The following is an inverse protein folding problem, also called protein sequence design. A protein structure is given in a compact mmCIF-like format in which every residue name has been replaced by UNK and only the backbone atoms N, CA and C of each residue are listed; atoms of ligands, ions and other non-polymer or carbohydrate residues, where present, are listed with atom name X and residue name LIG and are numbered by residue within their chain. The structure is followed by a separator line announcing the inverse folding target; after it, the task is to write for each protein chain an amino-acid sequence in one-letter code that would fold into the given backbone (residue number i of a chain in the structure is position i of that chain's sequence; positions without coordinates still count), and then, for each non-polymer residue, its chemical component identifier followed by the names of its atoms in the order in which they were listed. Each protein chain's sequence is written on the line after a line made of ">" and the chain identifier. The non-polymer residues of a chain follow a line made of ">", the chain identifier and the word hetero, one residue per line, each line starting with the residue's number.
data_IF_602257173041
#
_entry.id   IF_602257173041
#
_cell.length_a   1.000
_cell.length_b   1.000
_cell.length_c   1.000
_cell.angle_alpha   90.00
_cell.angle_beta   90.00
_cell.angle_gamma   90.00
#
_symmetry.space_group_name_H-M   'P 1'
#
loop_
_entity.id
_entity.type
_entity.pdbx_description
1 polymer ?
#
# COMPACT_ATOMS: atom_id res chain seq x y z
N UNK A 1 -6.90 -12.00 -26.66
CA UNK A 1 -6.68 -11.28 -25.55
C UNK A 1 -5.62 -10.47 -25.12
N UNK A 2 -5.62 -9.09 -25.31
CA UNK A 2 -4.44 -8.58 -24.70
C UNK A 2 -3.57 -8.74 -24.03
N UNK A 3 -2.30 -9.11 -23.91
CA UNK A 3 -1.61 -9.65 -22.98
C UNK A 3 -0.90 -7.84 -22.83
N UNK A 4 -0.30 -7.86 -21.42
CA UNK A 4 0.57 -7.00 -21.53
C UNK A 4 1.93 -7.08 -22.78
N UNK A 5 2.57 -5.91 -22.69
CA UNK A 5 3.73 -6.14 -23.48
C UNK A 5 4.61 -6.37 -23.22
N UNK A 6 6.21 -6.59 -22.87
CA UNK A 6 7.21 -7.08 -22.11
C UNK A 6 7.42 -5.21 -21.30
N UNK A 7 7.82 -4.40 -22.57
CA UNK A 7 7.80 -3.01 -22.45
C UNK A 7 6.91 -2.47 -21.44
N UNK A 8 5.69 -2.61 -21.26
CA UNK A 8 4.55 -2.39 -20.34
C UNK A 8 4.55 -3.45 -19.05
N UNK A 9 4.83 -4.61 -18.79
CA UNK A 9 5.25 -5.31 -17.53
C UNK A 9 6.33 -4.47 -16.82
N UNK A 10 7.91 -4.23 -17.58
CA UNK A 10 8.89 -3.58 -17.19
C UNK A 10 7.95 -1.96 -16.58
N UNK A 11 7.55 -1.47 -17.12
CA UNK A 11 7.15 -0.18 -16.51
C UNK A 11 6.12 -0.22 -15.26
N UNK A 12 5.26 -1.32 -15.09
CA UNK A 12 4.29 -1.95 -13.87
C UNK A 12 5.39 -2.45 -13.10
N UNK A 13 6.47 -3.09 -13.34
CA UNK A 13 7.35 -3.33 -12.22
C UNK A 13 8.10 -2.27 -11.85
N UNK A 14 8.75 -1.17 -12.38
CA UNK A 14 9.27 -0.14 -12.03
C UNK A 14 8.55 0.74 -10.99
N UNK A 15 7.08 0.58 -11.46
CA UNK A 15 6.23 1.58 -10.43
C UNK A 15 6.26 0.65 -9.16
N UNK A 16 6.25 -1.21 -9.06
CA UNK A 16 5.85 -1.10 -8.00
C UNK A 16 6.77 -1.43 -7.09
N UNK A 17 8.22 -0.90 -7.81
CA UNK A 17 9.43 -0.76 -6.88
C UNK A 17 9.15 1.07 -6.33
N UNK A 18 9.17 1.75 -6.99
CA UNK A 18 8.81 2.84 -6.46
C UNK A 18 7.70 3.19 -5.61
N UNK A 19 6.76 2.55 -5.53
CA UNK A 19 5.79 2.29 -4.59
C UNK A 19 6.16 1.69 -3.18
N UNK A 20 6.64 0.64 -3.39
CA UNK A 20 7.13 -0.13 -2.07
C UNK A 20 8.60 0.73 -1.78
N UNK A 21 9.58 1.18 -1.88
CA UNK A 21 10.34 2.13 -1.56
C UNK A 21 9.74 3.26 -0.67
N UNK A 22 9.01 3.99 -1.66
CA UNK A 22 8.21 5.16 -0.66
C UNK A 22 7.64 4.47 0.38
N UNK A 23 6.91 3.70 0.70
CA UNK A 23 6.21 3.24 1.66
C UNK A 23 6.69 2.94 2.52
N UNK A 24 8.40 1.74 2.46
CA UNK A 24 9.04 1.74 3.50
C UNK A 24 9.97 2.92 4.06
N UNK A 25 10.19 3.82 3.43
CA UNK A 25 10.20 5.26 3.76
C UNK A 25 10.00 5.73 4.83
N UNK A 26 8.09 6.01 4.54
CA UNK A 26 6.80 6.62 5.24
C UNK A 26 6.92 5.87 6.75
N UNK A 27 7.42 4.10 6.70
CA UNK A 27 7.13 3.15 8.06
C UNK A 27 8.35 3.81 8.44
N UNK A 28 9.46 3.77 8.07
CA UNK A 28 10.61 3.81 9.08
C UNK A 28 10.66 5.53 9.40
N UNK A 29 10.03 6.81 8.78
CA UNK A 29 9.93 8.00 9.33
C UNK A 29 9.10 7.85 10.61
N UNK A 30 7.43 6.92 10.66
CA UNK A 30 6.86 6.79 11.44
C UNK A 30 7.54 6.37 12.94
N UNK A 31 8.14 5.33 12.45
CA UNK A 31 8.80 4.11 13.58
C UNK A 31 10.06 5.48 14.48
N UNK A 32 10.64 6.34 13.87
CA UNK A 32 11.48 7.12 14.39
C UNK A 32 11.15 7.76 15.17
N UNK A 33 9.57 8.38 14.75
CA UNK A 33 9.49 9.40 16.10
C UNK A 33 8.91 8.24 17.53
N UNK A 34 9.45 7.43 17.36
CA UNK A 34 9.25 6.33 19.06
C UNK A 34 9.91 7.14 19.97
N UNK A 35 9.49 7.37 20.81
CA UNK A 35 10.12 8.33 22.25
C UNK A 35 11.08 7.32 22.62
N UNK A 36 11.10 6.10 22.71
CA UNK A 36 12.10 5.47 22.71
C UNK A 36 13.27 5.58 22.44
N UNK A 37 13.76 6.12 21.85
CA UNK A 37 15.25 6.46 20.92
C UNK A 37 15.16 8.12 21.22
N UNK A 38 14.70 8.88 22.44
CA UNK A 38 14.79 10.37 22.08
C UNK A 38 15.52 10.23 23.89
N UNK A 39 17.09 10.35 24.18
CA UNK A 39 17.41 11.13 25.38
C UNK A 39 16.43 12.18 25.95
N UNK A 40 16.17 11.64 27.21
CA UNK A 40 15.18 12.58 27.97
C UNK A 40 15.28 14.16 28.23
N UNK A 41 15.64 14.60 27.19
CA UNK A 41 15.30 16.25 27.91
C UNK A 41 14.36 16.58 28.63
N UNK A 42 14.06 16.59 29.81
CA UNK A 42 12.71 16.85 30.89
C UNK A 42 13.50 17.96 31.49
N UNK A 43 12.87 19.35 30.64
CA UNK A 43 12.79 20.47 31.32
C UNK A 43 11.30 20.79 31.76
N UNK A 44 10.68 20.76 33.01
CA UNK A 44 9.52 20.31 33.92
C UNK A 44 8.66 21.45 33.90
N UNK A 45 7.79 21.91 32.62
CA UNK A 45 6.51 22.56 32.88
C UNK A 45 6.14 22.80 31.34
N UNK A 46 5.41 21.75 30.87
CA UNK A 46 4.48 21.58 30.06
C UNK A 46 3.28 20.54 30.98
N UNK A 47 2.49 20.74 31.21
CA UNK A 47 1.12 19.53 31.64
C UNK A 47 0.73 18.98 30.06
N UNK A 48 1.48 18.27 29.75
CA UNK A 48 1.04 17.33 28.53
C UNK A 48 -0.15 17.04 28.10
N UNK A 49 -1.04 17.14 27.61
CA UNK A 49 -2.38 16.77 27.60
C UNK A 49 -1.91 15.53 27.04
N UNK A 50 -2.28 14.38 28.15
CA UNK A 50 -2.23 13.04 27.70
C UNK A 50 -3.44 12.15 26.82
N UNK A 51 -4.63 13.42 26.39
CA UNK A 51 -5.96 13.03 25.58
C UNK A 51 -5.14 13.14 24.10
N UNK A 52 -4.22 14.34 23.90
CA UNK A 52 -3.62 14.64 22.85
C UNK A 52 -2.39 14.24 22.46
N UNK A 53 -1.85 13.75 23.36
CA UNK A 53 -0.89 12.29 23.11
C UNK A 53 -1.38 10.64 22.60
N UNK A 54 -2.27 10.71 23.21
CA UNK A 54 -2.84 9.43 22.51
C UNK A 54 -3.84 9.17 21.69
N UNK A 55 -4.53 10.39 21.24
CA UNK A 55 -4.94 10.87 20.04
C UNK A 55 -3.76 10.96 18.72
N UNK A 56 -3.14 11.34 19.03
CA UNK A 56 -1.60 11.61 17.94
C UNK A 56 -1.16 9.62 18.20
N UNK A 57 -0.79 9.21 18.91
CA UNK A 57 -0.56 7.75 18.70
C UNK A 57 -1.51 6.99 18.03
N UNK A 58 -2.73 7.33 18.23
CA UNK A 58 -3.48 6.60 17.82
C UNK A 58 -3.72 6.39 16.17
N UNK A 59 -3.71 8.26 15.84
CA UNK A 59 -3.51 8.11 14.33
C UNK A 59 -2.32 7.16 13.53
N UNK A 60 -1.13 7.75 14.34
CA UNK A 60 -0.12 7.13 13.68
C UNK A 60 0.30 5.93 13.41
N UNK A 61 -0.73 4.48 14.83
CA UNK A 61 -0.82 3.19 14.69
C UNK A 61 -1.82 2.96 12.83
N UNK A 62 -2.71 3.92 13.05
CA UNK A 62 -3.90 4.06 11.72
C UNK A 62 -2.73 3.96 10.50
N UNK A 63 -1.89 4.99 10.37
CA UNK A 63 -1.10 5.24 9.29
C UNK A 63 -0.32 4.05 8.73
N UNK A 64 0.39 3.39 10.03
CA UNK A 64 0.94 2.41 9.91
C UNK A 64 0.39 0.61 9.23
N UNK A 65 -0.67 0.89 9.99
CA UNK A 65 -1.39 -0.03 9.57
C UNK A 65 -1.60 -0.17 8.24
N UNK A 66 -2.59 1.01 7.91
CA UNK A 66 -2.99 1.44 6.30
C UNK A 66 -1.09 1.11 5.58
N UNK A 67 -0.04 1.57 5.77
CA UNK A 67 1.37 1.54 4.76
C UNK A 67 1.61 0.16 4.77
N UNK A 68 1.15 -0.94 5.76
CA UNK A 68 1.72 -2.57 6.02
C UNK A 68 0.63 -2.94 5.16
N UNK A 69 -0.61 -3.06 5.33
CA UNK A 69 -1.98 -2.85 4.20
C UNK A 69 -1.46 -3.00 2.80
N UNK A 70 -1.00 -1.66 2.23
CA UNK A 70 -0.31 -1.58 0.83
C UNK A 70 0.92 -1.97 0.16
N UNK A 71 1.44 -2.53 1.60
CA UNK A 71 2.95 -3.20 1.33
C UNK A 71 2.54 -4.84 1.13
N UNK A 72 1.79 -5.22 1.59
CA UNK A 72 1.43 -6.23 1.57
C UNK A 72 0.26 -6.60 0.32
N UNK A 73 -0.40 -5.61 -0.15
CA UNK A 73 -0.67 -5.50 -1.53
C UNK A 73 0.46 -5.90 -3.16
N UNK A 74 1.73 -5.49 -2.40
CA UNK A 74 2.72 -5.17 -3.27
C UNK A 74 3.40 -6.50 -3.38
N UNK A 75 3.32 -7.54 -2.34
CA UNK A 75 3.94 -8.58 -1.83
C UNK A 75 3.08 -9.36 -2.98
N UNK A 76 1.77 -9.12 -2.95
CA UNK A 76 0.55 -10.36 -3.78
C UNK A 76 1.23 -9.74 -5.37
N UNK A 77 1.00 -8.41 -5.49
CA UNK A 77 1.42 -8.31 -7.07
C UNK A 77 2.59 -8.96 -7.32
N UNK A 78 3.52 -8.31 -6.85
CA UNK A 78 5.20 -9.79 -7.21
C UNK A 78 5.22 -11.14 -7.14
N UNK A 79 4.33 -11.44 -6.14
CA UNK A 79 4.43 -12.91 -6.21
C UNK A 79 3.31 -13.56 -7.68
N UNK A 80 2.41 -12.80 -8.06
CA UNK A 80 1.84 -13.24 -9.05
C UNK A 80 2.57 -12.70 -10.72
N UNK A 81 3.28 -11.49 -10.63
CA UNK A 81 4.23 -11.91 -11.49
C UNK A 81 5.50 -12.44 -11.72
N UNK A 82 5.56 -13.61 -10.53
CA UNK A 82 6.50 -14.92 -10.59
C UNK A 82 5.81 -15.93 -10.70
N UNK A 83 4.39 -15.59 -10.75
CA UNK A 83 3.59 -17.17 -11.59
C UNK A 83 3.56 -17.01 -12.21
N UNK A 84 3.64 -15.71 -12.96
CA UNK A 84 3.10 -15.28 -14.53
C UNK A 84 1.70 -14.73 -14.75
N UNK A 85 0.81 -14.60 -13.26
CA UNK A 85 -0.62 -14.44 -13.41
C UNK A 85 -1.06 -13.34 -13.00
N UNK A 86 0.38 -12.12 -13.19
CA UNK A 86 -0.02 -10.78 -13.31
C UNK A 86 -0.38 -10.08 -13.98
N UNK A 87 -1.65 -8.88 -14.29
CA UNK A 87 -2.43 -8.71 -14.93
C UNK A 87 -3.92 -9.61 -15.46
N UNK A 88 -4.15 -10.72 -14.95
CA UNK A 88 -5.27 -10.94 -15.04
C UNK A 88 -6.22 -10.89 -13.68
N UNK A 89 -7.35 -10.92 -13.99
CA UNK A 89 -8.54 -10.40 -12.88
C UNK A 89 -8.23 -11.97 -12.07
N UNK A 90 -8.19 -11.91 -10.64
CA UNK A 90 -8.62 -13.18 -9.75
C UNK A 90 -10.21 -13.62 -9.64
N UNK A 91 -11.35 -12.82 -10.51
CA UNK A 91 -12.47 -13.75 -10.07
C UNK A 91 -13.00 -13.71 -11.28
N UNK A 92 -12.72 -13.59 -12.58
CA UNK A 92 -13.09 -13.92 -14.00
C UNK A 92 -11.69 -14.38 -15.18
N UNK A 93 -10.48 -13.90 -14.62
CA UNK A 93 -9.81 -14.40 -15.54
C UNK A 93 -9.17 -13.59 -16.56
N UNK A 94 -9.94 -12.95 -16.73
CA UNK A 94 -9.92 -11.60 -18.18
C UNK A 94 -8.28 -10.95 -18.08
N UNK A 95 -7.83 -10.53 -18.89
CA UNK A 95 -6.84 -9.39 -18.88
C UNK A 95 -7.61 -8.18 -18.22
N UNK A 96 -6.37 -7.28 -17.16
CA UNK A 96 -6.37 -6.02 -16.42
C UNK A 96 -5.96 -5.10 -17.30
N UNK A 97 -6.97 -4.16 -17.96
CA UNK A 97 -6.13 -2.86 -18.85
C UNK A 97 -5.09 -2.44 -18.32
N UNK A 98 -4.16 -2.41 -18.86
CA UNK A 98 -2.98 -1.73 -18.70
C UNK A 98 -3.49 -0.16 -18.00
N UNK A 99 -3.38 0.45 -18.82
CA UNK A 99 -3.99 2.14 -17.74
C UNK A 99 -4.99 1.72 -16.88
N UNK A 100 -5.08 0.58 -15.88
CA UNK A 100 -5.83 0.24 -14.88
C UNK A 100 -4.95 0.02 -13.96
N UNK A 101 -4.10 -0.78 -14.46
CA UNK A 101 -2.64 -1.24 -13.81
C UNK A 101 -1.63 -0.31 -13.24
N UNK A 102 -1.61 0.67 -14.36
CA UNK A 102 -0.75 1.95 -14.82
C UNK A 102 -1.03 2.82 -13.54
N UNK A 103 -2.31 3.22 -13.25
CA UNK A 103 -3.32 4.07 -12.44
C UNK A 103 -3.04 3.43 -10.76
N UNK A 104 -3.18 1.93 -10.75
CA UNK A 104 -3.17 1.31 -9.12
C UNK A 104 -2.52 -0.35 -9.57
N UNK A 105 -1.03 -0.36 -9.51
CA UNK A 105 -0.33 -1.39 -9.56
C UNK A 105 -0.79 -2.59 -9.12
N UNK A 106 -1.06 -2.13 -7.62
CA UNK A 106 -1.48 -3.71 -6.78
C UNK A 106 -3.08 -4.40 -7.37
N UNK A 107 -4.15 -3.73 -8.59
CA UNK A 107 -5.02 -3.75 -8.99
C UNK A 107 -4.97 -5.99 -8.95
N UNK A 108 -5.83 -6.31 -8.24
CA UNK A 108 -6.31 -7.42 -8.68
C UNK A 108 -7.69 -7.98 -9.51
N UNK A 109 -8.35 -7.00 -9.89
CA UNK A 109 -9.84 -7.12 -10.16
C UNK A 109 -10.16 -6.13 -11.31
N UNK A 110 -10.63 -6.73 -12.73
CA UNK A 110 -10.97 -6.13 -13.57
C UNK A 110 -11.82 -4.69 -12.85
N UNK A 111 -12.53 -3.86 -13.68
CA UNK A 111 -13.20 -2.78 -13.44
C UNK A 111 -14.83 -3.44 -13.33
N UNK A 112 -15.30 -4.41 -14.44
CA UNK A 112 -16.67 -5.08 -14.14
C UNK A 112 -16.54 -6.00 -12.72
N UNK A 113 -15.65 -6.36 -12.10
CA UNK A 113 -15.64 -7.50 -11.35
C UNK A 113 -15.26 -6.52 -10.11
N UNK A 114 -14.59 -5.42 -10.06
CA UNK A 114 -14.52 -4.55 -8.92
C UNK A 114 -16.01 -4.19 -8.77
N UNK A 115 -16.68 -3.19 -9.74
CA UNK A 115 -17.74 -3.05 -9.53
C UNK A 115 -19.03 -4.09 -9.10
N UNK A 116 -19.02 -4.87 -9.21
CA UNK A 116 -19.90 -6.08 -8.90
C UNK A 116 -19.73 -6.39 -7.33
N UNK A 117 -18.04 -6.23 -6.77
CA UNK A 117 -17.75 -6.25 -5.80
C UNK A 117 -18.09 -5.23 -4.60
N UNK A 118 -18.24 -3.91 -4.71
CA UNK A 118 -18.82 -2.63 -4.28
C UNK A 118 -20.05 -2.90 -4.23
N UNK A 119 -20.91 -3.26 -5.58
CA UNK A 119 -22.50 -3.43 -4.82
C UNK A 119 -23.03 -4.28 -4.46
N UNK A 120 -22.11 -5.22 -3.94
CA UNK A 120 -22.50 -6.25 -2.88
C UNK A 120 -21.95 -5.82 -1.69
N UNK A 121 -21.85 -5.09 -1.28
CA UNK A 121 -21.22 -4.27 -0.01
C UNK A 121 -21.86 -2.88 0.47
N UNK A 122 -22.53 -2.16 -0.49
CA UNK A 122 -23.35 -0.97 -0.41
C UNK A 122 -24.71 -1.32 -0.13
#
# INVERSE_FOLDING_TARGET
>A
MAQLTEAQQHQLIALLDEQEARLHRQLTELESVSPADAEPAVEPYEEVDLADLEASERAADMMRNHYRTELAQIVVARERLADGRYGLCVDCGEAIPFLRLQAQPTAQCCVACQRKRERRWA
#
